data_IF_702326950830
#
_entry.id   IF_702326950830
#
_cell.length_a   1.000
_cell.length_b   1.000
_cell.length_c   1.000
_cell.angle_alpha   90.00
_cell.angle_beta   90.00
_cell.angle_gamma   90.00
#
_symmetry.space_group_name_H-M   'P 1'
#
loop_
_entity.id
_entity.type
_entity.pdbx_description
1 polymer ?
#
# COMPACT_ATOMS: atom_id res chain seq x y z
N UNK A 1 9.55 4.35 -0.03
CA UNK A 1 9.91 2.82 0.42
C UNK A 1 10.83 3.42 1.34
N UNK A 2 11.29 2.55 2.29
CA UNK A 2 12.38 2.60 3.71
C UNK A 2 13.12 1.43 3.44
N UNK A 3 14.53 1.23 2.93
CA UNK A 3 14.35 -0.24 3.12
C UNK A 3 13.76 -1.82 2.34
N UNK A 4 13.48 -0.82 1.29
CA UNK A 4 12.19 -2.08 0.37
C UNK A 4 11.01 -2.42 1.58
N UNK A 5 10.80 -1.81 2.09
CA UNK A 5 9.62 -1.34 2.90
C UNK A 5 8.85 -0.38 3.50
N UNK A 6 7.74 -0.73 3.61
CA UNK A 6 6.63 0.90 4.45
C UNK A 6 7.83 1.11 5.78
N UNK A 7 7.72 2.33 5.76
CA UNK A 7 8.29 2.69 6.65
C UNK A 7 7.03 2.89 8.55
N UNK A 8 7.88 2.52 9.54
CA UNK A 8 7.20 1.94 10.56
C UNK A 8 5.78 2.63 10.78
N UNK A 9 6.06 4.09 10.73
CA UNK A 9 4.25 5.17 11.21
C UNK A 9 3.53 4.28 10.57
N UNK A 10 3.39 3.63 9.44
CA UNK A 10 1.88 3.11 8.72
C UNK A 10 1.44 1.75 9.25
N UNK A 11 2.59 0.73 9.71
CA UNK A 11 1.79 -0.13 10.99
C UNK A 11 1.43 0.72 11.67
N UNK A 12 1.90 1.61 12.42
CA UNK A 12 0.98 2.14 13.78
C UNK A 12 -0.61 3.20 13.08
N UNK A 13 -0.54 3.58 12.01
CA UNK A 13 -1.71 3.70 11.24
C UNK A 13 -3.03 3.00 11.09
N UNK A 14 -2.08 1.57 10.56
CA UNK A 14 -3.19 0.46 10.51
C UNK A 14 -3.67 0.12 11.72
N UNK A 15 -2.90 -0.41 12.77
CA UNK A 15 -3.06 -0.61 13.99
C UNK A 15 -4.14 0.50 14.70
N UNK A 16 -4.22 1.59 14.45
CA UNK A 16 -4.66 2.78 15.11
C UNK A 16 -6.38 2.72 14.66
N UNK A 17 -7.06 2.16 13.69
CA UNK A 17 -8.07 2.13 13.37
C UNK A 17 -9.20 1.08 12.74
N UNK A 18 -9.83 0.33 12.55
CA UNK A 18 -10.79 -0.83 12.42
C UNK A 18 -10.61 -0.42 10.43
N UNK A 19 -10.38 -1.72 10.40
CA UNK A 19 -10.11 -1.79 8.54
C UNK A 19 -10.84 -3.27 8.51
N UNK A 20 -11.35 -3.78 9.37
CA UNK A 20 -12.13 -4.75 9.12
C UNK A 20 -13.14 -4.91 7.82
N UNK A 21 -12.64 -5.53 6.76
CA UNK A 21 -13.52 -5.70 5.84
C UNK A 21 -13.68 -4.82 4.49
N UNK A 22 -12.07 -3.77 4.81
CA UNK A 22 -11.67 -2.77 4.01
C UNK A 22 -10.94 -3.09 2.58
N UNK A 23 -11.18 -2.82 1.89
CA UNK A 23 -10.23 -2.64 0.88
C UNK A 23 -9.11 -1.76 1.43
N UNK A 24 -7.51 -2.01 0.95
CA UNK A 24 -6.57 -1.40 0.79
C UNK A 24 -6.05 -1.24 -0.09
N UNK A 25 -5.79 -0.15 -1.46
CA UNK A 25 -4.83 -0.30 -1.90
C UNK A 25 -3.36 1.01 -1.63
N UNK A 26 -2.28 -0.02 -1.80
CA UNK A 26 -1.12 0.74 -1.46
C UNK A 26 -0.42 1.61 -2.80
N UNK A 27 0.14 2.92 -2.01
CA UNK A 27 0.95 3.67 -2.91
C UNK A 27 2.38 4.05 -2.75
N UNK A 28 3.24 4.04 -3.17
CA UNK A 28 4.35 4.54 -2.77
C UNK A 28 5.70 5.59 -4.05
N UNK A 29 6.29 5.83 -3.84
CA UNK A 29 6.94 7.11 -4.27
C UNK A 29 8.79 6.22 -3.55
N UNK A 30 9.74 6.07 -4.20
CA UNK A 30 11.37 5.78 -3.81
C UNK A 30 12.18 6.17 -4.73
N UNK A 31 13.42 6.20 -4.41
CA UNK A 31 14.65 6.35 -5.35
C UNK A 31 14.98 5.38 -6.53
N UNK A 32 14.01 4.05 -6.34
CA UNK A 32 14.52 2.86 -7.29
C UNK A 32 13.72 2.07 -6.92
N UNK A 33 13.64 1.72 -5.08
CA UNK A 33 13.34 0.41 -5.14
C UNK A 33 11.89 0.45 -5.19
N UNK A 34 11.50 -1.12 -5.47
CA UNK A 34 9.82 -1.70 -5.10
C UNK A 34 9.44 -1.48 -3.83
N UNK A 35 8.07 -2.36 -3.65
CA UNK A 35 7.26 -2.92 -3.02
C UNK A 35 8.11 -3.99 -1.74
N UNK A 36 9.05 -5.22 -2.84
CA UNK A 36 9.87 -6.04 -1.72
C UNK A 36 8.90 -6.45 -0.71
N UNK A 37 8.99 -6.93 0.87
CA UNK A 37 7.88 -7.05 1.21
C UNK A 37 7.18 -6.38 2.04
N UNK A 38 6.64 -5.54 1.41
CA UNK A 38 5.64 -4.18 2.25
C UNK A 38 4.16 -5.02 2.83
N UNK A 39 3.78 -5.62 1.54
CA UNK A 39 2.43 -6.13 2.08
C UNK A 39 2.37 -7.49 2.96
N UNK A 40 3.57 -8.72 3.06
CA UNK A 40 3.71 -9.16 4.16
C UNK A 40 3.89 -8.66 5.68
N UNK A 41 4.48 -7.69 5.77
CA UNK A 41 4.58 -6.75 6.57
C UNK A 41 3.82 -6.26 7.14
N UNK A 42 2.79 -5.76 6.26
CA UNK A 42 1.24 -5.11 7.02
C UNK A 42 0.48 -5.46 7.16
N UNK A 43 0.18 -7.29 6.61
CA UNK A 43 -0.75 -7.51 7.28
C UNK A 43 -0.80 -8.09 8.61
N UNK A 44 -0.31 -7.92 9.42
CA UNK A 44 0.10 -8.36 10.64
C UNK A 44 -0.55 -6.58 11.59
N UNK A 45 -1.47 -6.03 10.75
CA UNK A 45 -1.10 -5.01 11.52
C UNK A 45 -3.36 -4.54 10.75
N UNK A 46 -3.45 -5.17 10.55
CA UNK A 46 -4.59 -4.83 9.97
C UNK A 46 -5.48 -6.26 10.33
N UNK A 47 -6.72 -6.54 10.45
CA UNK A 47 -7.76 -7.71 10.72
C UNK A 47 -7.77 -8.47 9.57
N UNK A 48 -7.85 -9.86 9.45
CA UNK A 48 -7.85 -10.35 8.49
C UNK A 48 -8.45 -10.52 7.47
N UNK A 49 -9.91 -9.96 7.73
CA UNK A 49 -10.74 -9.24 6.31
C UNK A 49 -10.50 -8.53 5.70
N UNK A 50 -9.72 -7.39 5.98
CA UNK A 50 -9.15 -6.55 5.40
C UNK A 50 -8.28 -6.81 4.03
N UNK A 51 -8.18 -6.60 2.82
CA UNK A 51 -8.21 -7.46 1.63
C UNK A 51 -6.87 -5.70 1.36
N UNK A 52 -5.68 -6.10 0.76
CA UNK A 52 -4.84 -5.63 -0.05
C UNK A 52 -5.24 -5.77 -1.62
N UNK A 53 -5.82 -4.74 -2.12
CA UNK A 53 -5.72 -5.13 -3.43
C UNK A 53 -5.03 -5.08 -4.51
N UNK A 54 -3.88 -3.48 -4.11
CA UNK A 54 -3.33 -3.24 -5.32
C UNK A 54 -1.69 -2.61 -4.67
N UNK A 55 -0.87 -2.52 -5.04
CA UNK A 55 0.16 -2.55 -4.74
C UNK A 55 0.98 -1.41 -6.00
N UNK A 56 1.55 0.02 -6.21
CA UNK A 56 1.84 0.39 -6.89
C UNK A 56 2.94 1.56 -6.21
N UNK A 57 3.88 1.68 -7.32
CA UNK A 57 4.88 2.78 -7.53
C UNK A 57 4.54 3.99 -8.34
N UNK A 58 4.46 5.04 -7.82
CA UNK A 58 3.77 6.21 -8.27
C UNK A 58 5.16 7.10 -8.71
N UNK A 59 5.90 6.64 -9.30
CA UNK A 59 7.29 7.74 -9.30
C UNK A 59 6.99 8.95 -10.30
N UNK A 60 6.51 10.07 -10.03
CA UNK A 60 6.01 11.02 -11.29
C UNK A 60 4.97 11.17 -11.81
N UNK A 61 4.25 9.82 -11.22
CA UNK A 61 3.00 9.72 -11.86
C UNK A 61 2.06 10.63 -12.54
N UNK A 62 1.54 10.82 -14.03
CA UNK A 62 0.86 11.89 -13.94
C UNK A 62 -0.50 11.20 -13.98
N UNK A 63 -1.87 12.04 -14.58
CA UNK A 63 -3.41 11.73 -14.30
C UNK A 63 -3.65 10.46 -14.82
N UNK A 64 -3.63 10.26 -16.38
CA UNK A 64 -3.74 9.10 -17.14
C UNK A 64 -3.17 7.57 -16.57
N UNK A 65 -1.90 8.22 -15.79
CA UNK A 65 -1.31 6.82 -14.84
C UNK A 65 -2.05 6.21 -13.80
N UNK A 66 -2.44 7.21 -12.83
CA UNK A 66 -2.93 7.20 -11.94
C UNK A 66 -4.52 6.55 -11.94
N UNK A 67 -5.30 6.94 -13.05
CA UNK A 67 -6.78 6.50 -13.73
C UNK A 67 -6.75 5.32 -13.95
N UNK A 68 -5.33 5.23 -14.84
CA UNK A 68 -5.51 3.51 -15.33
C UNK A 68 -5.04 2.51 -14.09
N UNK A 69 -4.49 3.00 -13.18
CA UNK A 69 -4.05 2.31 -11.61
C UNK A 69 -5.30 2.03 -10.94
N UNK A 70 -6.33 3.04 -10.71
CA UNK A 70 -7.60 3.07 -10.03
C UNK A 70 -8.28 1.73 -10.44
N UNK A 71 -8.41 1.79 -12.29
CA UNK A 71 -9.06 0.72 -12.59
C UNK A 71 -8.87 -0.71 -12.73
N UNK A 72 -7.88 -0.82 -12.12
CA UNK A 72 -7.23 -1.95 -11.74
C UNK A 72 -7.48 -2.71 -10.85
N UNK A 73 -8.15 -1.79 -9.72
CA UNK A 73 -8.40 -2.60 -8.49
C UNK A 73 -9.41 -2.14 -8.11
N UNK A 74 -10.17 -1.15 -8.15
CA UNK A 74 -11.24 -0.55 -8.12
C UNK A 74 -12.55 -1.11 -9.04
#
# INVERSE_FOLDING_TARGET
MWWYVAPTIINTFLESYDFAGKKIALFATSGGSGFGKTVSRLEGSVDKSAEFVSEKLLNRAGKAEIESWLKSWM
#
